data_IF_899557829357
#
_entry.id   IF_899557829357
#
_cell.length_a   1.000
_cell.length_b   1.000
_cell.length_c   1.000
_cell.angle_alpha   90.00
_cell.angle_beta   90.00
_cell.angle_gamma   90.00
#
_symmetry.space_group_name_H-M   'P 1'
#
loop_
_entity.id
_entity.type
_entity.pdbx_description
1 polymer ?
#
# COMPACT_ATOMS: atom_id res chain seq x y z
N UNK A 1 -27.75 9.45 20.70
CA UNK A 1 -26.41 8.27 21.42
C UNK A 1 -25.52 8.58 19.86
N UNK A 2 -24.45 9.28 19.49
CA UNK A 2 -23.70 9.24 18.72
C UNK A 2 -22.52 8.53 18.69
N UNK A 3 -22.22 7.22 18.49
CA UNK A 3 -21.26 6.05 18.63
C UNK A 3 -19.65 6.27 17.52
N UNK A 4 -18.83 7.09 18.49
CA UNK A 4 -17.61 7.33 18.10
C UNK A 4 -16.91 5.69 17.44
N UNK A 5 -16.59 5.48 16.28
CA UNK A 5 -15.26 4.13 16.32
C UNK A 5 -14.37 4.36 17.21
N UNK A 6 -13.44 3.59 17.24
CA UNK A 6 -11.81 3.97 17.90
C UNK A 6 -11.34 3.73 16.75
N UNK A 7 -11.31 3.34 15.51
CA UNK A 7 -10.37 3.64 14.08
C UNK A 7 -11.44 3.05 13.30
N UNK A 8 -11.32 3.65 12.11
CA UNK A 8 -12.33 3.43 10.58
C UNK A 8 -11.02 2.72 9.65
N UNK A 9 -11.62 1.97 9.20
CA UNK A 9 -10.76 1.12 7.90
C UNK A 9 -11.57 1.06 6.75
N UNK A 10 -10.79 1.93 5.43
CA UNK A 10 -11.62 1.85 4.22
C UNK A 10 -10.48 1.99 3.19
N UNK A 11 -11.58 1.60 2.07
CA UNK A 11 -10.68 1.72 0.18
C UNK A 11 -9.76 2.73 0.22
N UNK A 12 -8.94 2.47 -0.62
CA UNK A 12 -8.45 4.39 -1.09
C UNK A 12 -8.82 4.89 -2.20
N UNK A 13 -10.35 5.73 -1.71
CA UNK A 13 -10.93 6.45 -3.09
C UNK A 13 -11.11 7.96 -2.13
N UNK A 14 -10.71 9.16 -2.55
CA UNK A 14 -10.77 10.38 -2.41
C UNK A 14 -12.23 10.76 -1.59
N UNK A 15 -13.32 10.41 -2.42
CA UNK A 15 -14.64 10.46 -1.64
C UNK A 15 -14.79 9.90 -0.81
N UNK A 16 -14.65 8.96 -0.73
CA UNK A 16 -14.69 7.85 0.57
C UNK A 16 -14.33 8.47 1.94
N UNK A 17 -13.04 8.83 2.06
CA UNK A 17 -11.91 9.35 2.57
C UNK A 17 -12.36 10.65 3.51
N UNK A 18 -12.77 11.65 2.55
CA UNK A 18 -13.37 12.52 2.55
C UNK A 18 -14.85 12.24 3.44
N UNK A 19 -15.47 11.56 2.87
CA UNK A 19 -17.05 11.10 3.84
C UNK A 19 -16.99 10.96 5.34
N UNK A 20 -15.51 9.91 5.22
CA UNK A 20 -15.69 9.88 6.50
C UNK A 20 -15.23 10.23 7.47
N UNK A 21 -14.02 11.59 6.89
CA UNK A 21 -13.51 12.91 7.76
C UNK A 21 -14.36 13.84 7.84
N UNK A 22 -15.62 14.00 7.31
CA UNK A 22 -16.49 14.98 7.43
C UNK A 22 -17.55 14.43 8.52
N UNK A 23 -17.63 12.98 8.81
CA UNK A 23 -18.16 12.50 9.47
C UNK A 23 -17.73 12.21 10.70
N UNK A 24 -16.26 11.79 10.98
CA UNK A 24 -15.40 11.50 11.73
C UNK A 24 -13.95 12.08 11.82
N UNK A 25 -14.10 13.39 12.12
CA UNK A 25 -13.03 13.74 11.73
C UNK A 25 -11.53 13.35 12.59
N UNK A 26 -12.01 13.49 14.28
CA UNK A 26 -10.79 12.89 15.55
C UNK A 26 -10.89 11.25 15.07
N UNK A 27 -11.03 10.45 14.16
CA UNK A 27 -11.16 8.98 13.88
C UNK A 27 -9.81 8.62 13.51
N UNK A 28 -8.83 8.13 14.05
CA UNK A 28 -7.59 7.00 12.96
C UNK A 28 -8.31 6.96 11.60
N UNK A 29 -7.92 7.16 11.13
CA UNK A 29 -8.62 6.07 9.69
C UNK A 29 -7.15 6.15 9.26
N UNK A 30 -7.27 4.56 9.03
CA UNK A 30 -6.13 3.44 8.22
C UNK A 30 -6.45 3.03 7.22
N UNK A 31 -5.92 2.95 6.05
CA UNK A 31 -5.51 2.22 5.07
C UNK A 31 -5.63 0.59 5.04
N UNK A 32 -6.69 -0.46 3.82
CA UNK A 32 -6.84 -1.50 3.85
C UNK A 32 -6.40 -2.35 3.00
N UNK A 33 -5.03 -2.88 3.73
CA UNK A 33 -4.07 -3.81 3.23
C UNK A 33 -4.52 -4.67 1.82
N UNK A 34 -5.08 -5.21 1.73
CA UNK A 34 -5.93 -5.69 1.33
C UNK A 34 -6.13 -4.74 -0.24
N UNK A 35 -6.52 -4.11 0.15
CA UNK A 35 -7.20 -2.97 -0.85
C UNK A 35 -5.98 -2.41 -1.37
N UNK A 36 -4.86 -2.13 -1.02
CA UNK A 36 -3.30 -1.47 -0.86
C UNK A 36 -2.70 -2.41 -2.16
N UNK A 37 -2.60 -3.41 -1.67
CA UNK A 37 -2.05 -4.82 -2.30
C UNK A 37 -2.99 -4.83 -3.56
N UNK A 38 -4.01 -5.13 -3.65
CA UNK A 38 -5.23 -5.41 -5.19
C UNK A 38 -4.92 -4.03 -6.12
N UNK A 39 -4.66 -2.87 -5.74
CA UNK A 39 -4.57 -1.70 -6.48
C UNK A 39 -2.68 -1.82 -7.41
N UNK A 40 -1.99 -2.08 -6.43
CA UNK A 40 -0.25 -2.22 -6.79
C UNK A 40 -0.58 -3.67 -8.03
N UNK A 41 -1.33 -4.71 -7.96
CA UNK A 41 -0.57 -5.58 -8.69
C UNK A 41 -1.69 -5.47 -9.49
N UNK A 42 -2.89 -4.71 -9.75
CA UNK A 42 -3.40 -4.63 -10.59
C UNK A 42 -2.69 -3.21 -11.98
N UNK A 43 -2.07 -2.41 -11.23
CA UNK A 43 -1.22 -1.74 -11.55
C UNK A 43 0.54 -2.60 -12.58
N UNK A 44 0.85 -3.20 -11.79
CA UNK A 44 1.63 -4.41 -12.56
C UNK A 44 1.49 -4.69 -13.59
N UNK A 45 0.01 -5.24 -13.93
CA UNK A 45 -0.47 -5.60 -14.83
C UNK A 45 -0.99 -4.71 -15.93
N UNK A 46 -1.12 -3.48 -15.39
CA UNK A 46 -1.65 -2.39 -16.66
C UNK A 46 -0.03 -1.94 -17.33
N UNK A 47 1.33 -2.36 -16.41
CA UNK A 47 1.98 -2.15 -17.25
C UNK A 47 2.63 -3.31 -17.51
N UNK A 48 2.61 -4.24 -17.95
CA UNK A 48 2.86 -5.20 -18.25
C UNK A 48 4.52 -6.17 -18.21
N UNK A 49 4.18 -5.78 -16.20
CA UNK A 49 5.54 -6.60 -16.13
C UNK A 49 5.19 -7.87 -15.85
N UNK A 50 6.26 -8.97 -16.43
CA UNK A 50 6.19 -10.27 -16.33
C UNK A 50 5.58 -10.66 -15.34
N UNK A 51 4.45 -12.06 -15.32
CA UNK A 51 3.39 -12.05 -14.34
C UNK A 51 4.96 -13.45 -13.15
N UNK A 52 6.21 -13.71 -13.32
CA UNK A 52 6.92 -14.19 -12.63
C UNK A 52 7.50 -13.09 -11.77
N UNK A 53 7.79 -12.25 -11.97
CA UNK A 53 7.83 -10.29 -11.46
C UNK A 53 7.08 -10.14 -10.24
N UNK A 54 5.79 -10.01 -10.98
CA UNK A 54 4.11 -9.63 -10.58
C UNK A 54 4.00 -10.57 -9.29
N UNK A 55 4.65 -12.19 -9.20
CA UNK A 55 4.37 -13.20 -8.42
C UNK A 55 6.04 -13.15 -7.36
N UNK A 56 7.27 -13.12 -7.62
CA UNK A 56 8.19 -12.58 -6.44
C UNK A 56 7.71 -11.46 -5.66
N UNK A 57 7.25 -10.18 -6.64
CA UNK A 57 6.51 -8.77 -6.40
C UNK A 57 5.92 -8.71 -5.15
N UNK A 58 4.74 -9.92 -5.26
CA UNK A 58 3.30 -10.64 -4.36
C UNK A 58 3.44 -11.30 -3.80
N UNK A 59 4.79 -11.39 -3.75
CA UNK A 59 5.09 -12.47 -2.69
C UNK A 59 4.68 -12.04 -0.81
N UNK A 60 4.72 -12.91 0.22
CA UNK A 60 4.63 -12.44 1.26
C UNK A 60 5.74 -11.92 1.83
N UNK A 61 5.75 -10.78 2.16
CA UNK A 61 6.65 -9.73 2.94
C UNK A 61 7.56 -8.69 1.59
N UNK A 62 7.31 -8.95 0.78
CA UNK A 62 8.05 -8.67 -0.06
C UNK A 62 7.06 -7.18 -0.56
N UNK A 63 6.52 -6.99 -1.12
CA UNK A 63 5.74 -5.81 -1.69
C UNK A 63 5.34 -5.03 0.08
N UNK A 64 5.05 -5.97 1.03
CA UNK A 64 4.73 -5.13 2.48
C UNK A 64 5.94 -4.40 3.08
N UNK A 65 7.21 -4.62 2.69
CA UNK A 65 7.99 -3.86 2.96
C UNK A 65 7.88 -2.54 2.56
N UNK A 66 7.28 -1.79 1.80
CA UNK A 66 7.35 -0.52 1.56
C UNK A 66 5.97 0.11 2.31
N UNK A 67 5.36 -0.44 3.51
CA UNK A 67 4.35 -0.39 4.97
C UNK A 67 5.20 0.09 5.69
N UNK A 68 6.41 -0.42 5.92
CA UNK A 68 7.20 -0.10 6.47
C UNK A 68 8.35 0.42 6.79
N UNK A 69 8.94 0.99 5.82
CA UNK A 69 10.11 1.79 5.37
C UNK A 69 9.67 3.15 5.37
N UNK A 70 10.96 3.33 5.94
CA UNK A 70 11.01 5.62 5.89
C UNK A 70 10.41 5.98 4.53
N UNK A 71 9.25 7.09 4.40
CA UNK A 71 8.93 7.37 3.12
C UNK A 71 10.08 8.22 2.61
N UNK A 72 11.34 9.13 3.35
CA UNK A 72 11.87 9.19 2.21
C UNK A 72 13.09 8.28 1.59
N UNK A 73 12.64 7.41 2.73
CA UNK A 73 13.68 6.19 1.78
C UNK A 73 13.19 5.32 0.42
N UNK A 74 11.83 5.50 0.40
CA UNK A 74 10.95 5.15 -0.35
C UNK A 74 11.73 6.32 -1.80
N UNK A 75 10.92 7.47 -1.36
CA UNK A 75 11.40 8.47 -2.18
C UNK A 75 12.73 8.44 -2.83
N UNK A 76 13.83 8.39 -1.86
CA UNK A 76 15.26 8.21 -2.29
C UNK A 76 15.57 6.86 -3.62
N UNK A 77 14.62 5.94 -3.58
CA UNK A 77 14.21 4.99 -4.52
C UNK A 77 14.02 4.86 -5.08
N UNK A 78 13.00 5.58 -5.27
CA UNK A 78 11.71 5.65 -6.48
C UNK A 78 12.71 6.65 -7.69
N UNK A 79 13.71 7.63 -7.30
CA UNK A 79 14.58 8.16 -8.35
C UNK A 79 15.66 8.52 -8.25
N UNK A 80 16.15 6.99 -7.28
CA UNK A 80 18.14 6.89 -7.49
C UNK A 80 18.21 5.23 -7.47
N UNK A 81 19.00 4.82 -8.51
CA UNK A 81 20.05 3.69 -8.85
C UNK A 81 20.01 2.91 -7.30
N UNK A 82 19.65 1.16 -7.12
CA UNK A 82 19.41 0.32 -6.79
C UNK A 82 20.83 0.48 -5.79
N UNK A 83 21.30 0.80 -4.59
CA UNK A 83 21.86 0.33 -3.75
C UNK A 83 21.50 -0.44 -2.64
N UNK A 84 22.38 -1.92 -2.97
CA UNK A 84 22.91 -2.61 -1.99
C UNK A 84 21.72 -2.92 -0.50
N UNK A 85 20.63 -2.68 -0.24
CA UNK A 85 19.62 -2.97 1.13
C UNK A 85 18.53 -3.99 0.88
N UNK A 86 18.62 -3.72 -0.54
CA UNK A 86 17.40 -4.87 -1.01
C UNK A 86 18.33 -5.84 -2.14
N UNK A 87 18.94 -6.47 -1.90
CA UNK A 87 19.96 -7.66 -2.63
C UNK A 87 18.94 -8.64 -3.65
N UNK A 88 17.85 -8.45 -3.05
CA UNK A 88 16.44 -9.20 -4.22
C UNK A 88 16.55 -8.03 -5.45
N UNK A 89 17.18 -8.89 -6.58
CA UNK A 89 16.75 -8.23 -8.08
C UNK A 89 15.25 -8.36 -7.77
N UNK A 90 14.61 -8.14 -7.28
CA UNK A 90 12.84 -8.55 -7.25
C UNK A 90 12.36 -6.32 -6.95
N UNK A 91 12.82 -5.83 -6.57
CA UNK A 91 12.26 -4.55 -6.55
C UNK A 91 12.70 -3.39 -7.59
N UNK A 92 13.91 -3.63 -7.78
CA UNK A 92 14.44 -3.11 -8.92
C UNK A 92 14.46 -3.02 -10.00
N UNK A 93 13.56 -4.39 -10.59
CA UNK A 93 12.80 -4.55 -11.87
C UNK A 93 11.71 -3.92 -12.24
N UNK A 94 10.65 -3.27 -11.43
CA UNK A 94 9.61 -2.71 -11.78
C UNK A 94 9.50 -1.37 -12.62
N UNK A 95 10.48 -0.54 -13.03
CA UNK A 95 11.24 0.33 -13.69
C UNK A 95 10.25 1.74 -13.47
N UNK A 96 10.55 2.44 -13.60
CA UNK A 96 10.60 4.38 -13.57
C UNK A 96 8.97 4.40 -13.84
N UNK A 97 8.05 3.55 -14.39
CA UNK A 97 6.71 3.95 -14.49
C UNK A 97 5.89 3.84 -13.50
N UNK A 98 6.38 2.54 -12.55
CA UNK A 98 6.05 1.71 -11.59
C UNK A 98 6.25 3.06 -10.42
N UNK A 99 7.36 3.17 -10.34
CA UNK A 99 7.93 4.25 -8.88
C UNK A 99 7.07 5.83 -9.20
N UNK A 100 7.22 5.81 -10.52
CA UNK A 100 6.41 7.49 -10.31
C UNK A 100 4.92 7.04 -10.35
N UNK A 101 4.40 6.45 -10.68
CA UNK A 101 2.79 5.47 -10.21
C UNK A 101 2.91 5.80 -8.79
N UNK A 102 3.73 5.02 -7.87
CA UNK A 102 3.50 4.58 -6.55
C UNK A 102 3.94 5.84 -5.89
N UNK A 103 4.63 6.79 -6.01
CA UNK A 103 5.14 7.69 -5.28
C UNK A 103 4.16 8.77 -5.18
N UNK A 104 3.39 9.40 -6.69
CA UNK A 104 2.46 9.66 -7.38
C UNK A 104 1.14 9.37 -6.24
N UNK A 105 0.69 8.53 -6.55
CA UNK A 105 -0.28 7.55 -5.57
C UNK A 105 -0.29 8.02 -4.17
N UNK A 106 0.67 7.17 -3.41
CA UNK A 106 0.73 6.65 -2.18
C UNK A 106 1.28 7.75 -1.60
N UNK A 107 2.26 8.42 -2.13
CA UNK A 107 2.64 10.13 -1.17
C UNK A 107 2.06 10.93 -1.51
N UNK A 108 1.67 11.44 -2.83
CA UNK A 108 0.87 12.54 -3.03
C UNK A 108 -0.77 12.71 -2.67
N UNK A 109 -1.43 11.43 -3.17
CA UNK A 109 -2.79 11.29 -3.53
C UNK A 109 -3.35 11.12 -1.77
N UNK A 110 -2.96 9.97 -1.57
CA UNK A 110 -2.59 9.10 -0.31
C UNK A 110 -1.48 9.25 0.75
N UNK A 111 -1.76 10.40 1.92
CA UNK A 111 -0.67 10.70 2.81
C UNK A 111 -0.20 8.91 3.26
N UNK A 112 0.66 9.05 3.83
CA UNK A 112 1.68 8.04 4.21
C UNK A 112 1.03 7.73 5.92
N UNK A 113 0.50 9.06 6.29
CA UNK A 113 -0.51 8.39 7.58
C UNK A 113 -1.50 7.86 7.46
N UNK A 114 -1.36 7.30 6.32
CA UNK A 114 -3.09 6.47 6.09
C UNK A 114 -2.23 5.02 5.66
N UNK A 115 -1.38 4.62 5.43
CA UNK A 115 -0.84 3.57 4.99
C UNK A 115 0.74 2.65 5.44
N UNK A 116 1.24 4.00 6.08
CA UNK A 116 3.13 3.52 6.20
C UNK A 116 2.66 3.33 7.98
N UNK A 117 3.21 2.24 7.98
CA UNK A 117 3.81 2.53 10.29
C UNK A 117 4.44 3.14 10.81
N UNK A 118 5.49 3.80 10.12
CA UNK A 118 6.92 4.53 10.43
C UNK A 118 5.45 5.96 10.86
N UNK A 119 4.57 6.30 10.11
CA UNK A 119 3.83 7.48 9.88
C UNK A 119 2.20 7.28 10.36
N UNK A 120 2.04 6.30 11.08
CA UNK A 120 1.17 5.48 11.95
C UNK A 120 1.60 5.80 13.57
N UNK A 121 0.76 6.33 14.35
CA UNK A 121 0.92 6.19 16.01
C UNK A 121 1.76 4.66 16.12
N UNK A 122 2.53 4.45 16.60
CA UNK A 122 3.54 3.19 16.82
C UNK A 122 2.30 1.35 17.61
N UNK A 123 0.79 2.01 17.05
CA UNK A 123 0.23 0.84 18.26
C UNK A 123 -0.69 0.38 16.77
N UNK A 124 -0.99 1.02 15.40
CA UNK A 124 -1.71 1.31 14.43
C UNK A 124 -1.13 0.77 13.54
N UNK A 125 -1.55 -0.66 12.49
CA UNK A 125 -0.62 -0.69 11.44
C UNK A 125 -2.47 -1.17 10.53
N UNK A 126 -2.03 -1.50 9.32
CA UNK A 126 -2.69 -1.55 8.20
C UNK A 126 -3.54 -3.43 8.52
N UNK A 127 -4.45 -2.83 8.40
CA UNK A 127 -5.42 -4.12 9.25
C UNK A 127 -5.46 -4.90 8.23
N UNK A 128 -5.01 -6.31 7.80
CA UNK A 128 -5.53 -7.45 7.02
C UNK A 128 -6.80 -7.76 7.42
N UNK A 129 -7.70 -7.55 6.29
CA UNK A 129 -9.46 -7.82 6.16
C UNK A 129 -9.57 -8.85 4.66
N UNK A 130 -8.66 -9.90 4.86
CA UNK A 130 -8.88 -10.75 4.04
C UNK A 130 -10.60 -11.09 3.13
N UNK A 131 -10.89 -11.01 2.80
CA UNK A 131 -12.32 -11.68 2.36
C UNK A 131 -11.81 -13.09 1.92
N UNK A 132 -12.26 -14.34 3.11
CA UNK A 132 -12.17 -15.58 2.79
C UNK A 132 -12.72 -16.31 1.45
N UNK A 133 -12.83 -15.28 0.21
CA UNK A 133 -13.45 -15.51 -1.22
C UNK A 133 -12.15 -15.44 -1.91
N UNK A 134 -11.29 -14.68 -1.69
CA UNK A 134 -9.98 -15.03 -2.57
C UNK A 134 -9.06 -15.91 -2.73
N UNK A 135 -8.69 -16.58 -1.53
CA UNK A 135 -8.07 -17.89 -1.09
C UNK A 135 -8.65 -19.18 -2.24
N UNK A 136 -9.96 -19.04 -2.36
CA UNK A 136 -10.61 -20.22 -3.28
C UNK A 136 -10.58 -20.28 -4.38
N UNK A 137 -10.31 -18.79 -4.97
CA UNK A 137 -10.15 -18.20 -6.79
C UNK A 137 -8.68 -18.36 -7.56
N UNK A 138 -7.82 -18.43 -6.71
CA UNK A 138 -6.51 -18.69 -7.32
C UNK A 138 -5.54 -19.93 -6.84
N UNK A 139 -6.76 -20.95 -6.26
CA UNK A 139 -5.71 -22.22 -5.46
C UNK A 139 -6.86 -23.23 -5.73
N UNK A 140 -7.56 -24.13 -6.69
CA UNK A 140 -8.39 -24.63 -7.21
C UNK A 140 -8.49 -25.00 -8.89
#
# INVERSE_FOLDING_TARGET
>A
MQMSPRSVTCEFKAALIKGIRDRFPSTPLIGCLFHWELTIRRKQVDLRIPDNQIAEAMAPGVIYVLTVIRIDDIRKKAFHTPDRWLSTRELGFWGDKFWLFFTQTWTALFPPALWNVHSIDQNEEMRNRTKARFKARIGG
#
